data_IF_742232914743
#
_entry.id   IF_742232914743
#
_cell.length_a   1.000
_cell.length_b   1.000
_cell.length_c   1.000
_cell.angle_alpha   90.00
_cell.angle_beta   90.00
_cell.angle_gamma   90.00
#
_symmetry.space_group_name_H-M   'P 1'
#
loop_
_entity.id
_entity.type
_entity.pdbx_description
1 polymer ?
#
# COMPACT_ATOMS: atom_id res chain seq x y z
N UNK A 1 -67.85 -17.33 30.83
CA UNK A 1 -66.42 -18.19 29.69
C UNK A 1 -65.29 -18.19 30.47
N UNK A 2 -64.34 -19.09 30.58
CA UNK A 2 -64.52 -20.16 30.62
C UNK A 2 -64.07 -20.86 29.16
N UNK A 3 -63.14 -20.98 28.46
CA UNK A 3 -62.00 -22.21 28.94
C UNK A 3 -60.94 -21.80 27.56
N UNK A 4 -59.69 -22.46 27.46
CA UNK A 4 -58.95 -23.61 27.85
C UNK A 4 -57.55 -23.31 27.33
N UNK A 5 -56.78 -23.50 28.29
CA UNK A 5 -56.29 -24.86 28.04
C UNK A 5 -55.38 -25.11 27.29
N UNK A 6 -53.85 -25.89 27.30
CA UNK A 6 -53.23 -26.28 27.24
C UNK A 6 -51.99 -25.77 25.59
N UNK A 7 -51.12 -26.07 25.83
CA UNK A 7 -50.38 -26.94 26.27
C UNK A 7 -48.67 -26.22 26.91
N UNK A 8 -48.41 -26.88 28.11
CA UNK A 8 -46.86 -26.80 28.82
C UNK A 8 -46.18 -27.57 27.89
N UNK A 9 -44.97 -27.23 28.09
CA UNK A 9 -43.57 -27.75 27.17
C UNK A 9 -42.53 -26.66 28.48
N UNK A 10 -42.67 -26.34 29.02
CA UNK A 10 -41.62 -25.84 30.23
C UNK A 10 -41.74 -27.07 31.29
N UNK A 11 -41.99 -28.51 31.49
CA UNK A 11 -41.92 -29.05 32.63
C UNK A 11 -41.36 -30.32 32.58
N UNK A 12 -40.93 -30.67 31.34
CA UNK A 12 -40.04 -31.32 30.92
C UNK A 12 -39.17 -31.69 31.29
N UNK A 13 -38.10 -30.41 31.65
CA UNK A 13 -36.47 -30.51 31.82
C UNK A 13 -35.98 -29.94 33.07
N UNK A 14 -36.76 -30.92 33.88
CA UNK A 14 -36.09 -30.60 34.96
C UNK A 14 -35.20 -29.87 36.10
N UNK A 15 -35.96 -29.37 37.13
CA UNK A 15 -35.19 -28.72 38.37
C UNK A 15 -34.30 -29.65 38.69
N UNK A 16 -33.36 -29.10 39.72
CA UNK A 16 -32.77 -30.35 40.55
C UNK A 16 -31.35 -30.54 39.49
N UNK A 17 -30.50 -30.20 40.04
CA UNK A 17 -29.55 -30.40 41.17
C UNK A 17 -28.10 -29.17 41.48
N UNK A 18 -28.60 -28.39 42.45
CA UNK A 18 -27.95 -27.67 43.47
C UNK A 18 -26.63 -26.43 43.39
N UNK A 19 -27.19 -26.06 44.62
CA UNK A 19 -26.45 -24.88 44.82
C UNK A 19 -25.28 -23.93 44.45
N UNK A 20 -25.80 -22.57 44.16
CA UNK A 20 -24.28 -21.68 45.21
C UNK A 20 -24.70 -20.24 44.60
N UNK A 21 -24.75 -19.50 45.89
CA UNK A 21 -24.08 -18.13 45.55
C UNK A 21 -24.59 -17.16 44.83
N UNK A 22 -24.60 -15.68 45.18
CA UNK A 22 -24.01 -14.73 44.92
C UNK A 22 -24.00 -13.38 44.11
N UNK A 23 -24.32 -12.34 44.12
CA UNK A 23 -24.72 -11.60 43.24
C UNK A 23 -23.72 -11.19 41.95
N UNK A 24 -24.12 -11.52 40.71
CA UNK A 24 -22.81 -11.48 39.36
C UNK A 24 -23.49 -9.74 39.17
N UNK A 25 -23.41 -9.01 39.83
CA UNK A 25 -23.18 -7.33 38.85
C UNK A 25 -21.71 -6.95 38.78
N UNK A 26 -21.24 -7.51 39.51
CA UNK A 26 -19.26 -6.73 39.79
C UNK A 26 -18.97 -7.17 38.64
N UNK A 27 -18.70 -8.36 37.85
CA UNK A 27 -18.36 -9.11 37.03
C UNK A 27 -18.36 -8.52 35.65
N UNK A 28 -19.39 -8.06 35.36
CA UNK A 28 -19.72 -7.07 33.96
C UNK A 28 -19.03 -6.06 33.51
N UNK A 29 -18.50 -4.65 34.88
CA UNK A 29 -17.90 -4.00 34.43
C UNK A 29 -16.23 -3.86 34.73
N UNK A 30 -15.63 -5.70 35.75
CA UNK A 30 -14.79 -5.42 35.28
C UNK A 30 -13.86 -6.60 33.72
N UNK A 31 -14.28 -7.01 33.64
CA UNK A 31 -14.70 -7.52 31.86
C UNK A 31 -14.67 -6.29 30.91
N UNK A 32 -15.04 -5.14 30.96
CA UNK A 32 -15.70 -4.35 29.96
C UNK A 32 -14.15 -3.19 29.80
N UNK A 33 -13.96 -3.03 31.67
CA UNK A 33 -12.64 -2.58 31.67
C UNK A 33 -11.68 -2.87 31.39
N UNK A 34 -11.21 -4.32 31.46
CA UNK A 34 -9.97 -5.02 30.68
C UNK A 34 -10.31 -4.91 29.31
N UNK A 35 -11.24 -5.16 28.35
CA UNK A 35 -11.41 -5.23 27.14
C UNK A 35 -10.63 -3.75 26.45
N UNK A 36 -11.37 -2.76 27.01
CA UNK A 36 -11.10 -1.28 27.01
C UNK A 36 -9.48 -0.68 27.20
N UNK A 37 -8.75 -1.43 28.36
CA UNK A 37 -7.67 -1.45 28.46
C UNK A 37 -6.32 -2.71 27.41
N UNK A 38 -7.17 -3.92 26.52
CA UNK A 38 -5.98 -4.12 26.17
C UNK A 38 -6.40 -3.82 24.13
N UNK A 39 -7.58 -2.82 24.42
CA UNK A 39 -7.81 -2.39 23.07
C UNK A 39 -6.43 -0.99 22.89
N UNK A 40 -6.68 -0.04 24.44
CA UNK A 40 -5.61 1.11 23.89
C UNK A 40 -4.68 0.76 23.68
N UNK A 41 -4.04 -0.75 24.43
CA UNK A 41 -2.31 -1.29 24.36
C UNK A 41 -2.53 -2.39 22.80
N UNK A 42 -3.26 -2.51 21.96
CA UNK A 42 -3.15 -3.00 20.81
C UNK A 42 -3.43 -1.71 19.76
N UNK A 43 -3.91 -0.66 20.10
CA UNK A 43 -4.22 0.64 19.39
C UNK A 43 -2.77 1.15 19.66
N UNK A 44 -2.45 1.70 20.69
CA UNK A 44 -0.91 2.08 21.21
C UNK A 44 0.67 1.32 20.39
N UNK A 45 0.63 0.16 20.73
CA UNK A 45 1.39 -1.15 20.48
C UNK A 45 1.32 -0.78 18.87
N UNK A 46 0.10 -1.03 18.16
CA UNK A 46 0.30 -0.88 16.21
C UNK A 46 0.34 0.45 16.06
N UNK A 47 0.08 1.19 16.36
CA UNK A 47 0.90 2.97 16.21
C UNK A 47 2.28 3.26 16.26
N UNK A 48 3.04 2.62 17.44
CA UNK A 48 4.07 2.73 17.67
C UNK A 48 4.72 1.53 16.57
N UNK A 49 4.10 0.14 16.30
CA UNK A 49 4.82 -0.74 15.57
C UNK A 49 4.93 0.35 14.00
N UNK A 50 3.78 0.51 13.75
CA UNK A 50 3.86 1.30 12.55
C UNK A 50 5.20 2.66 12.24
N UNK A 51 5.06 3.12 13.34
CA UNK A 51 6.12 4.27 13.30
C UNK A 51 7.63 3.68 13.35
N UNK A 52 7.56 2.90 14.19
CA UNK A 52 9.07 1.86 14.35
C UNK A 52 9.43 1.50 13.20
N UNK A 53 8.32 0.06 12.36
CA UNK A 53 8.62 0.00 11.25
C UNK A 53 8.90 0.69 10.01
N UNK A 54 8.59 1.78 10.05
CA UNK A 54 8.88 3.03 8.93
C UNK A 54 10.16 3.45 9.43
N UNK A 55 10.82 3.12 10.31
CA UNK A 55 12.41 3.92 10.96
C UNK A 55 13.54 2.67 10.77
N UNK A 56 12.92 1.19 10.13
CA UNK A 56 14.28 0.02 9.81
C UNK A 56 14.49 0.17 8.79
N UNK A 57 15.52 0.97 8.48
CA UNK A 57 15.89 1.60 6.84
C UNK A 57 17.70 1.31 8.07
N UNK A 58 18.09 -0.22 7.30
CA UNK A 58 19.76 0.21 7.59
C UNK A 58 20.19 1.39 6.55
N UNK A 59 20.93 1.94 7.54
CA UNK A 59 22.13 3.23 6.91
C UNK A 59 22.83 2.57 5.70
N UNK A 60 22.57 2.51 4.56
CA UNK A 60 22.69 2.94 3.28
C UNK A 60 22.36 4.44 2.90
N UNK A 61 23.63 4.73 2.59
CA UNK A 61 23.94 5.83 2.46
C UNK A 61 23.15 6.90 1.51
N UNK A 62 22.27 7.97 1.63
CA UNK A 62 21.42 8.02 0.73
C UNK A 62 22.08 8.51 -0.23
N UNK A 63 21.65 8.41 -1.37
CA UNK A 63 22.31 8.54 -2.67
C UNK A 63 21.21 9.49 -3.58
N UNK A 64 21.51 10.57 -4.62
CA UNK A 64 20.92 11.33 -5.27
C UNK A 64 20.01 10.44 -5.73
N UNK A 65 19.31 11.23 -6.55
CA UNK A 65 18.19 10.83 -7.24
C UNK A 65 18.30 10.05 -8.36
N UNK A 66 19.24 11.43 -9.08
CA UNK A 66 19.91 11.23 -10.44
C UNK A 66 20.69 9.74 -10.59
N UNK A 67 21.69 9.69 -8.92
CA UNK A 67 22.98 8.50 -9.14
C UNK A 67 22.33 7.62 -9.01
N UNK A 68 20.33 7.39 -8.69
CA UNK A 68 19.75 6.40 -8.22
C UNK A 68 19.42 6.10 -10.39
N UNK A 69 18.59 6.74 -10.73
CA UNK A 69 17.93 6.93 -11.34
C UNK A 69 19.17 8.06 -12.89
N UNK A 70 19.57 7.65 -13.65
CA UNK A 70 20.22 8.65 -14.90
C UNK A 70 19.41 9.51 -15.26
N UNK A 71 18.04 9.20 -15.52
CA UNK A 71 17.40 9.71 -16.60
C UNK A 71 17.23 10.75 -15.76
N UNK A 72 16.73 11.21 -14.44
CA UNK A 72 16.97 12.03 -13.41
C UNK A 72 17.46 13.46 -13.81
N UNK A 73 18.59 12.88 -13.88
CA UNK A 73 19.98 14.00 -14.45
C UNK A 73 20.09 14.31 -16.07
N UNK A 74 19.13 14.48 -16.26
CA UNK A 74 18.89 14.91 -17.85
C UNK A 74 18.06 16.21 -17.84
N UNK A 75 18.25 17.14 -18.54
CA UNK A 75 17.47 18.60 -18.73
C UNK A 75 16.42 18.51 -19.00
N UNK A 76 15.01 18.65 -18.50
CA UNK A 76 14.11 18.79 -18.93
C UNK A 76 13.41 19.49 -20.08
N UNK A 77 12.82 18.30 -20.90
CA UNK A 77 12.50 18.62 -22.34
C UNK A 77 10.64 18.86 -22.46
N UNK A 78 10.38 19.17 -23.44
CA UNK A 78 8.80 19.43 -23.77
C UNK A 78 7.92 18.41 -22.95
N UNK A 79 8.48 16.94 -23.35
CA UNK A 79 7.45 15.78 -23.62
C UNK A 79 7.47 15.16 -22.21
N UNK A 80 8.33 15.81 -21.45
CA UNK A 80 8.58 15.54 -20.01
C UNK A 80 7.25 16.34 -18.98
N UNK A 81 7.00 17.30 -19.42
CA UNK A 81 6.07 18.09 -18.75
C UNK A 81 4.68 17.28 -18.59
N UNK A 82 4.43 17.01 -17.45
CA UNK A 82 2.90 16.47 -16.45
C UNK A 82 2.36 17.53 -16.09
N UNK A 83 1.13 17.43 -16.88
CA UNK A 83 -0.31 18.60 -16.12
C UNK A 83 -0.25 18.45 -14.93
N UNK A 84 -0.57 19.76 -13.62
CA UNK A 84 -0.72 19.65 -12.57
C UNK A 84 -1.72 18.48 -12.79
N UNK A 85 -2.74 18.28 -13.52
CA UNK A 85 -4.30 17.51 -13.20
C UNK A 85 -3.48 15.75 -13.02
N UNK A 86 -2.96 15.76 -13.75
CA UNK A 86 -1.82 14.28 -13.58
C UNK A 86 -0.90 14.27 -12.64
N UNK A 87 -0.27 14.97 -11.76
CA UNK A 87 0.42 15.10 -10.42
C UNK A 87 -0.56 15.19 -9.58
N UNK A 88 -1.88 15.52 -9.34
CA UNK A 88 -2.38 15.86 -8.33
C UNK A 88 -2.61 14.40 -7.43
N UNK A 89 -2.26 14.78 -5.74
CA UNK A 89 -2.23 13.60 -5.25
C UNK A 89 -0.89 13.00 -5.35
N UNK A 90 0.22 12.86 -6.42
CA UNK A 90 1.13 12.14 -6.19
C UNK A 90 2.52 12.35 -5.74
N UNK A 91 2.53 14.03 -5.25
CA UNK A 91 3.29 14.69 -4.64
C UNK A 91 4.76 14.55 -5.34
N UNK A 92 4.63 14.35 -6.52
CA UNK A 92 5.80 14.52 -7.57
C UNK A 92 6.22 15.68 -8.04
N UNK A 93 7.14 16.33 -8.08
CA UNK A 93 7.52 17.42 -8.17
C UNK A 93 7.89 17.97 -10.06
N UNK A 94 6.89 18.63 -10.82
CA UNK A 94 6.84 19.01 -11.75
C UNK A 94 7.86 19.18 -12.54
N UNK A 95 9.24 19.74 -12.11
CA UNK A 95 9.56 20.34 -12.74
C UNK A 95 11.16 19.12 -12.45
N UNK A 96 10.88 17.79 -12.21
CA UNK A 96 11.40 16.38 -12.18
C UNK A 96 11.05 15.57 -12.88
N UNK A 97 10.31 15.68 -14.02
CA UNK A 97 9.39 14.54 -14.24
C UNK A 97 10.69 14.49 -15.45
N UNK A 98 10.47 13.08 -16.01
CA UNK A 98 11.19 12.81 -17.39
C UNK A 98 10.47 11.75 -17.69
N UNK A 99 10.04 11.88 -18.99
CA UNK A 99 9.35 10.86 -19.82
C UNK A 99 10.42 10.04 -20.03
N UNK A 100 9.76 8.10 -19.66
CA UNK A 100 10.75 7.43 -20.27
C UNK A 100 9.72 6.80 -21.21
N UNK A 101 8.45 6.33 -21.86
CA UNK A 101 8.51 5.44 -23.13
C UNK A 101 6.38 6.43 -22.82
N UNK A 102 5.24 5.35 -23.93
CA UNK A 102 4.41 5.11 -23.82
C UNK A 102 4.33 3.76 -24.03
N UNK A 103 3.39 3.51 -22.55
CA UNK A 103 2.46 1.72 -22.73
C UNK A 103 1.62 1.44 -22.52
N UNK A 104 0.70 0.80 -22.38
CA UNK A 104 -0.50 -0.08 -22.24
C UNK A 104 -1.18 0.69 -20.61
N UNK A 105 -0.25 1.04 -19.97
CA UNK A 105 -0.75 2.22 -19.04
C UNK A 105 -0.41 3.68 -19.17
N UNK A 106 -0.58 3.80 -20.17
CA UNK A 106 -0.35 5.44 -20.68
C UNK A 106 0.57 5.75 -20.50
N UNK A 107 1.13 7.10 -20.43
CA UNK A 107 2.58 7.79 -20.31
C UNK A 107 3.37 7.72 -19.10
N UNK A 108 4.40 7.03 -19.08
CA UNK A 108 5.32 6.51 -18.48
C UNK A 108 5.88 7.95 -17.97
N UNK A 109 6.34 7.95 -16.53
CA UNK A 109 7.40 9.00 -15.76
C UNK A 109 8.63 8.85 -14.80
N UNK A 110 9.46 9.16 -14.99
CA UNK A 110 10.33 8.91 -13.84
C UNK A 110 9.63 10.43 -12.82
N UNK A 111 9.80 10.74 -11.42
CA UNK A 111 10.27 11.82 -11.11
C UNK A 111 10.61 11.98 -9.92
N UNK A 112 10.86 13.08 -8.95
CA UNK A 112 10.96 13.08 -7.30
C UNK A 112 10.04 13.76 -6.88
N UNK A 113 9.95 12.96 -6.03
CA UNK A 113 8.65 13.50 -4.51
C UNK A 113 9.51 14.86 -4.07
N UNK A 114 8.78 15.61 -3.35
CA UNK A 114 8.52 16.50 -2.25
C UNK A 114 9.95 16.42 -1.19
N UNK A 115 10.08 14.77 -0.53
CA UNK A 115 10.76 14.86 -0.09
C UNK A 115 12.33 13.48 -0.64
N UNK A 116 12.61 13.85 -1.78
CA UNK A 116 13.63 13.08 -2.51
C UNK A 116 13.52 11.87 -2.71
N UNK A 117 12.54 11.01 -2.75
CA UNK A 117 12.23 9.97 -3.38
C UNK A 117 12.26 9.57 -5.06
N UNK A 118 12.81 8.64 -5.34
CA UNK A 118 12.43 8.61 -6.80
C UNK A 118 11.16 7.85 -6.91
N UNK A 119 10.18 7.95 -7.75
CA UNK A 119 8.72 7.96 -8.41
C UNK A 119 8.98 7.33 -9.47
N UNK A 120 8.01 6.55 -10.27
CA UNK A 120 8.01 5.94 -11.15
C UNK A 120 6.56 6.76 -10.88
N UNK A 121 5.75 6.95 -12.41
CA UNK A 121 4.59 7.84 -12.36
C UNK A 121 3.80 7.04 -13.92
N UNK A 122 2.47 6.46 -13.56
CA UNK A 122 1.63 6.36 -15.23
C UNK A 122 0.79 7.61 -15.20
N UNK A 123 0.61 7.91 -16.57
CA UNK A 123 -0.82 9.12 -16.77
C UNK A 123 -1.79 8.58 -17.47
N UNK A 124 -2.36 7.27 -17.43
CA UNK A 124 -3.52 6.78 -18.41
C UNK A 124 -4.35 8.26 -19.29
N UNK A 125 -4.97 8.11 -20.00
CA UNK A 125 -5.71 8.78 -21.00
C UNK A 125 -7.24 8.77 -20.19
N UNK A 126 -7.40 9.56 -19.27
CA UNK A 126 -9.07 9.55 -19.03
C UNK A 126 -9.15 8.45 -17.55
N UNK A 127 -7.90 8.47 -17.04
CA UNK A 127 -8.19 8.18 -15.61
C UNK A 127 -7.19 8.59 -14.79
N UNK A 128 -7.02 8.39 -13.60
CA UNK A 128 -6.38 8.74 -12.67
C UNK A 128 -4.70 8.54 -12.56
N UNK A 129 -3.86 9.09 -12.45
CA UNK A 129 -2.55 8.77 -12.26
C UNK A 129 -1.90 7.36 -10.90
N UNK A 130 -1.00 6.27 -11.36
CA UNK A 130 -0.98 5.97 -10.71
C UNK A 130 0.68 5.75 -9.96
N UNK A 131 1.21 5.71 -9.04
CA UNK A 131 2.66 5.61 -8.67
C UNK A 131 3.35 5.19 -7.64
N UNK A 132 4.44 4.96 -7.70
CA UNK A 132 5.10 3.83 -7.03
C UNK A 132 6.24 4.80 -6.40
N UNK A 133 6.86 4.73 -5.06
CA UNK A 133 7.78 6.04 -5.00
C UNK A 133 8.69 5.38 -3.98
N UNK A 134 9.98 4.66 -3.92
CA UNK A 134 11.53 4.62 -3.13
C UNK A 134 12.36 5.46 -2.79
N UNK A 135 12.83 5.27 -1.23
CA UNK A 135 14.39 5.96 -1.48
C UNK A 135 15.19 6.07 -2.66
N UNK A 136 15.69 6.81 -2.82
CA UNK A 136 17.36 6.85 -4.20
C UNK A 136 18.11 5.72 -3.35
N UNK A 137 18.12 4.54 -3.87
CA UNK A 137 19.24 3.56 -4.31
C UNK A 137 19.26 2.86 -5.19
N UNK A 138 20.67 2.13 -5.67
CA UNK A 138 21.02 1.26 -6.87
C UNK A 138 20.44 0.04 -6.90
N UNK A 139 19.87 -0.46 -5.79
CA UNK A 139 19.11 -1.75 -5.86
C UNK A 139 17.83 -2.07 -5.62
N UNK A 140 17.04 -0.59 -6.17
CA UNK A 140 15.34 -0.75 -6.00
C UNK A 140 14.69 -0.68 -7.35
N UNK A 141 13.51 -1.74 -7.42
CA UNK A 141 12.84 -1.44 -8.40
C UNK A 141 11.32 -1.44 -8.20
N UNK A 142 11.21 -0.30 -9.10
CA UNK A 142 9.81 0.49 -8.95
C UNK A 142 8.87 -0.38 -9.67
N UNK A 143 7.39 -0.82 -9.18
CA UNK A 143 7.08 -1.44 -9.91
C UNK A 143 5.39 -0.92 -9.98
N UNK A 144 4.93 -0.53 -11.71
CA UNK A 144 3.52 -0.59 -11.75
C UNK A 144 2.77 -1.28 -12.33
N UNK A 145 1.77 -2.09 -11.35
CA UNK A 145 0.70 -3.16 -12.03
C UNK A 145 -0.46 -3.19 -11.27
N UNK A 146 -1.61 -2.41 -12.05
CA UNK A 146 -2.84 -2.44 -11.30
C UNK A 146 -3.64 -3.17 -11.05
N UNK A 147 -3.02 -4.46 -11.91
CA UNK A 147 -4.30 -5.52 -12.23
C UNK A 147 -2.56 -6.87 -12.31
N UNK A 148 -2.21 -8.28 -11.33
CA UNK A 148 -1.42 -9.11 -11.42
C UNK A 148 -1.87 -9.84 -12.44
N UNK A 149 -2.62 -9.76 -13.61
CA UNK A 149 -3.12 -10.29 -15.05
C UNK A 149 -2.85 -9.03 -16.27
N UNK A 150 -2.49 -7.58 -15.58
CA UNK A 150 -2.82 -6.57 -16.52
C UNK A 150 -1.49 -6.06 -16.96
N UNK A 151 -1.15 -5.00 -17.73
CA UNK A 151 -0.33 -4.29 -18.09
C UNK A 151 0.63 -4.45 -16.96
N UNK A 152 1.83 -3.80 -16.98
CA UNK A 152 2.79 -3.35 -15.79
C UNK A 152 3.99 -2.57 -16.69
N UNK A 153 4.78 -1.95 -16.11
CA UNK A 153 5.82 -0.95 -15.98
C UNK A 153 6.74 -1.65 -15.04
N UNK A 154 7.83 -1.47 -14.76
CA UNK A 154 8.49 -1.23 -13.68
C UNK A 154 10.10 -0.91 -14.49
N UNK A 155 10.86 0.31 -13.22
CA UNK A 155 11.94 0.76 -13.20
C UNK A 155 12.57 0.31 -12.28
N UNK A 156 14.01 -0.23 -12.55
CA UNK A 156 15.10 -1.28 -12.27
C UNK A 156 16.05 0.14 -12.13
N UNK A 157 16.82 0.37 -10.99
CA UNK A 157 17.93 1.10 -10.91
C UNK A 157 18.52 0.53 -10.70
N UNK A 158 20.13 1.13 -11.04
CA UNK A 158 21.63 0.16 -10.77
C UNK A 158 21.74 -1.07 -11.09
N UNK A 159 21.77 -2.19 -10.12
CA UNK A 159 22.26 -3.20 -9.87
C UNK A 159 20.75 -4.04 -9.06
N UNK A 160 19.52 -3.66 -9.88
CA UNK A 160 18.23 -4.06 -9.04
C UNK A 160 18.53 -5.20 -9.57
N UNK A 161 17.01 -6.27 -9.17
CA UNK A 161 16.73 -7.58 -9.93
C UNK A 161 15.94 -6.94 -10.87
N UNK A 162 16.37 -7.57 -12.23
CA UNK A 162 14.98 -6.98 -13.12
C UNK A 162 14.25 -8.16 -13.27
N UNK A 163 12.73 -7.12 -13.41
CA UNK A 163 11.97 -8.68 -13.50
C UNK A 163 12.10 -9.77 -14.39
N UNK A 164 11.61 -11.28 -14.40
CA UNK A 164 11.62 -12.22 -14.65
C UNK A 164 11.00 -11.32 -16.87
N UNK A 165 11.66 -12.56 -17.27
CA UNK A 165 11.37 -12.74 -18.89
C UNK A 165 10.40 -13.91 -18.72
N UNK A 166 10.49 -14.87 -17.83
CA UNK A 166 9.79 -15.67 -17.85
C UNK A 166 8.01 -15.33 -17.91
N UNK A 167 7.98 -14.21 -16.65
CA UNK A 167 6.48 -13.71 -16.75
C UNK A 167 6.38 -12.40 -17.94
N UNK A 168 7.18 -12.28 -18.94
CA UNK A 168 6.47 -11.74 -20.06
C UNK A 168 7.37 -10.06 -20.19
N UNK A 169 7.98 -10.39 -18.80
CA UNK A 169 8.71 -8.63 -18.91
C UNK A 169 9.65 -8.61 -19.88
N UNK A 170 9.35 -7.74 -20.70
CA UNK A 170 11.09 -7.11 -21.49
C UNK A 170 11.40 -5.58 -21.33
N UNK A 171 12.21 -5.24 -21.33
CA UNK A 171 12.92 -4.15 -21.29
C UNK A 171 12.59 -3.25 -22.99
N UNK A 172 11.96 -1.94 -22.19
CA UNK A 172 12.18 -1.41 -23.46
C UNK A 172 13.27 -0.12 -23.59
N UNK A 173 14.29 0.08 -22.59
CA UNK A 173 15.43 1.13 -22.31
C UNK A 173 15.79 0.74 -20.88
N UNK A 174 17.25 1.51 -20.58
CA UNK A 174 17.64 1.16 -19.92
C UNK A 174 17.05 1.27 -18.49
N UNK A 175 17.31 0.49 -17.41
CA UNK A 175 16.29 0.44 -16.16
C UNK A 175 14.89 0.23 -16.69
N UNK A 176 13.91 0.43 -17.86
CA UNK A 176 12.44 0.54 -17.56
C UNK A 176 12.01 -1.08 -18.62
N UNK A 177 11.25 -1.29 -17.53
CA UNK A 177 10.57 -3.23 -18.35
C UNK A 177 9.10 -2.54 -18.64
N UNK A 178 8.69 -3.40 -19.33
CA UNK A 178 7.25 -3.76 -19.38
C UNK A 178 6.78 -5.04 -19.49
N UNK A 179 5.14 -4.76 -19.64
CA UNK A 179 4.58 -6.31 -19.72
C UNK A 179 3.31 -6.05 -20.28
N UNK A 180 2.66 -6.83 -21.35
CA UNK A 180 1.36 -6.14 -21.83
C UNK A 180 0.56 -7.31 -20.89
N UNK A 181 -0.93 -7.47 -20.72
CA UNK A 181 -1.69 -7.50 -19.91
C UNK A 181 -1.92 -8.25 -20.59
N UNK A 182 -2.71 -9.82 -20.39
CA UNK A 182 -3.01 -11.01 -21.25
C UNK A 182 -4.59 -10.90 -21.55
#
# INVERSE_FOLDING_TARGET
>A
MTTFEDLDLADAFGDDFSSQEQPVRRRRGLISAIVLVVAVLLLGGGLVYLATASTSSSTVADIAAGEAAPALDSPQGAVDLVSQVGLDGTGITSASTRYLADTDLGRVYLGTSTNGKVCLLAVPTGDLPTTECAKPRTDTVLVLRPDDDGPGVAYVTGDGEAPAKADGWHQTQPGLWVVAGS
#
